data_IF_650351950198
#
_entry.id   IF_650351950198
#
_cell.length_a   1.000
_cell.length_b   1.000
_cell.length_c   1.000
_cell.angle_alpha   90.00
_cell.angle_beta   90.00
_cell.angle_gamma   90.00
#
_symmetry.space_group_name_H-M   'P 1'
#
loop_
_entity.id
_entity.type
_entity.pdbx_description
1 polymer ?
#
# COMPACT_ATOMS: atom_id res chain seq x y z
N UNK A 1 15.65 19.11 -15.50
CA UNK A 1 14.25 18.95 -15.28
C UNK A 1 14.09 17.27 -15.07
N UNK A 2 13.32 16.96 -14.46
CA UNK A 2 12.92 15.70 -14.19
C UNK A 2 12.49 14.93 -15.71
N UNK A 3 13.05 13.46 -15.69
CA UNK A 3 12.47 13.19 -17.01
C UNK A 3 11.62 12.20 -16.72
N UNK A 4 10.52 12.11 -17.21
CA UNK A 4 9.31 10.98 -16.99
C UNK A 4 9.82 9.59 -17.30
N UNK A 5 10.09 8.72 -16.53
CA UNK A 5 9.78 7.40 -17.39
C UNK A 5 8.90 6.62 -18.56
N UNK A 6 7.78 7.00 -18.20
CA UNK A 6 6.82 6.75 -18.88
C UNK A 6 5.66 7.62 -19.07
N UNK A 7 5.35 8.41 -20.36
CA UNK A 7 3.92 9.12 -20.26
C UNK A 7 2.56 8.17 -21.66
N UNK A 8 1.81 8.12 -20.69
CA UNK A 8 0.63 7.34 -21.22
C UNK A 8 -0.28 8.59 -21.42
N UNK A 9 -0.58 8.15 -22.45
CA UNK A 9 -1.75 8.70 -23.02
C UNK A 9 -2.97 8.21 -23.07
N UNK A 10 -3.86 8.77 -22.96
CA UNK A 10 -5.05 7.81 -23.23
C UNK A 10 -6.55 9.36 -23.01
N UNK A 11 -7.91 8.36 -23.24
CA UNK A 11 -9.27 9.83 -23.18
C UNK A 11 -9.49 10.67 -22.17
N UNK A 12 -8.46 11.25 -21.55
CA UNK A 12 -8.39 12.17 -20.53
C UNK A 12 -8.22 13.52 -20.60
N UNK A 13 -9.20 14.39 -19.80
CA UNK A 13 -9.15 15.61 -20.08
C UNK A 13 -8.07 16.45 -19.78
N UNK A 14 -6.96 16.07 -18.67
CA UNK A 14 -6.10 16.72 -17.71
C UNK A 14 -4.57 15.84 -17.87
N UNK A 15 -3.75 16.59 -17.86
CA UNK A 15 -2.23 15.91 -17.28
C UNK A 15 -2.36 15.80 -15.96
N UNK A 16 -1.72 14.50 -15.66
CA UNK A 16 -1.36 13.94 -14.18
C UNK A 16 -0.07 13.65 -13.96
N UNK A 17 0.57 13.69 -13.08
CA UNK A 17 1.91 13.38 -12.49
C UNK A 17 1.74 12.80 -11.09
N UNK A 18 2.40 11.49 -11.65
CA UNK A 18 2.14 10.19 -10.72
C UNK A 18 3.83 9.75 -10.18
N UNK A 19 3.98 9.91 -8.95
CA UNK A 19 5.40 9.12 -8.79
C UNK A 19 5.15 8.00 -8.24
N UNK A 20 6.09 6.88 -8.90
CA UNK A 20 5.43 5.49 -8.32
C UNK A 20 6.25 5.04 -7.20
N UNK A 21 6.38 4.01 -6.64
CA UNK A 21 7.09 3.11 -5.59
C UNK A 21 8.35 3.14 -5.42
N UNK A 22 8.63 3.26 -6.94
CA UNK A 22 10.00 3.42 -7.43
C UNK A 22 10.62 4.59 -7.43
N UNK A 23 9.99 5.42 -6.53
CA UNK A 23 10.17 7.22 -6.97
C UNK A 23 10.46 7.53 -8.36
N UNK A 24 9.93 6.66 -9.66
CA UNK A 24 10.01 7.41 -10.81
C UNK A 24 8.71 8.42 -11.39
N UNK A 25 9.01 9.18 -11.89
CA UNK A 25 7.60 10.00 -12.66
C UNK A 25 7.18 9.53 -13.67
N UNK A 26 5.93 8.55 -13.89
CA UNK A 26 4.72 8.54 -14.52
C UNK A 26 4.16 9.72 -14.92
N UNK A 27 4.00 10.36 -15.97
CA UNK A 27 3.04 11.02 -16.89
C UNK A 27 1.92 10.43 -17.31
N UNK A 28 0.74 10.85 -16.84
CA UNK A 28 -0.83 10.21 -17.73
C UNK A 28 -1.26 11.65 -18.19
N UNK A 29 -1.55 11.92 -19.52
CA UNK A 29 -1.73 13.15 -20.66
C UNK A 29 -2.98 12.50 -21.90
N UNK A 30 -3.86 13.35 -22.23
CA UNK A 30 -4.98 12.92 -23.16
C UNK A 30 -4.41 12.55 -24.68
N UNK A 31 -4.58 12.62 -25.26
CA UNK A 31 -4.26 11.79 -26.64
C UNK A 31 -3.42 12.89 -27.28
N UNK A 32 -4.08 14.03 -27.29
CA UNK A 32 -4.19 15.43 -28.04
C UNK A 32 -2.97 16.22 -27.54
N UNK A 33 -2.42 16.07 -26.07
CA UNK A 33 -1.61 17.03 -25.36
C UNK A 33 -0.42 17.26 -26.18
N UNK A 34 0.22 18.17 -26.30
CA UNK A 34 1.66 18.17 -26.94
C UNK A 34 2.77 18.08 -25.79
N UNK A 35 4.39 17.40 -26.54
CA UNK A 35 5.51 17.12 -25.39
C UNK A 35 5.50 18.16 -24.73
N UNK A 36 5.76 19.44 -25.24
CA UNK A 36 6.01 20.43 -25.19
C UNK A 36 4.93 21.12 -23.71
N UNK A 37 3.66 20.87 -23.81
CA UNK A 37 2.68 21.54 -22.63
C UNK A 37 2.97 20.38 -21.65
N UNK A 38 3.66 18.70 -21.86
CA UNK A 38 4.09 17.91 -20.93
C UNK A 38 5.20 18.30 -20.29
N UNK A 39 6.16 18.31 -20.73
CA UNK A 39 7.32 19.10 -20.03
C UNK A 39 7.23 20.94 -19.72
N UNK A 40 6.26 21.56 -19.96
CA UNK A 40 6.10 22.73 -19.20
C UNK A 40 5.49 22.49 -18.15
N UNK A 41 4.42 21.50 -18.04
CA UNK A 41 3.49 20.87 -17.14
C UNK A 41 4.57 20.41 -15.53
N UNK A 42 5.81 19.97 -15.81
CA UNK A 42 6.73 19.13 -15.37
C UNK A 42 7.58 20.23 -14.72
N UNK A 43 7.86 21.01 -15.64
CA UNK A 43 8.86 22.11 -14.83
C UNK A 43 8.48 22.95 -14.40
N UNK A 44 6.71 23.35 -14.36
CA UNK A 44 6.17 23.69 -13.33
C UNK A 44 6.05 23.56 -11.92
N UNK A 45 6.27 21.75 -11.68
CA UNK A 45 5.21 21.46 -10.96
C UNK A 45 6.89 20.53 -10.21
N UNK A 46 8.21 20.74 -10.85
CA UNK A 46 10.03 20.45 -10.34
C UNK A 46 9.59 20.34 -8.66
N UNK A 47 9.58 20.88 -8.18
CA UNK A 47 9.50 20.96 -6.86
C UNK A 47 8.40 19.92 -6.34
N UNK A 48 7.28 19.96 -6.85
CA UNK A 48 6.54 18.87 -6.12
C UNK A 48 6.99 17.07 -6.31
N UNK A 49 7.34 16.93 -7.32
CA UNK A 49 8.25 16.07 -7.97
C UNK A 49 9.48 15.50 -7.29
N UNK A 50 10.01 16.50 -6.85
CA UNK A 50 11.36 16.33 -6.13
C UNK A 50 11.04 15.55 -4.33
N UNK A 51 10.46 16.30 -3.90
CA UNK A 51 9.43 16.09 -2.76
C UNK A 51 8.81 15.18 -2.71
N UNK A 52 8.24 14.50 -3.40
CA UNK A 52 7.42 13.07 -3.94
C UNK A 52 8.79 11.99 -3.94
N UNK A 53 9.62 12.43 -4.55
CA UNK A 53 10.33 11.53 -5.22
C UNK A 53 11.16 10.87 -3.91
N UNK A 54 11.57 11.94 -2.95
CA UNK A 54 12.48 12.24 -2.02
C UNK A 54 11.61 11.30 -0.92
N UNK A 55 10.17 11.94 -0.29
CA UNK A 55 9.32 10.58 0.04
C UNK A 55 9.46 9.37 0.00
N UNK A 56 9.24 8.87 -1.16
CA UNK A 56 9.04 7.61 -2.01
C UNK A 56 10.42 6.76 -1.74
N UNK A 57 11.68 7.38 -1.73
CA UNK A 57 12.87 7.07 -1.47
C UNK A 57 13.20 7.18 -0.54
N UNK A 58 13.18 7.60 0.26
CA UNK A 58 13.23 7.50 2.16
C UNK A 58 12.90 6.39 2.79
N UNK A 59 10.98 6.24 2.22
CA UNK A 59 9.90 5.57 3.18
C UNK A 59 10.77 4.00 2.52
N UNK A 60 11.36 3.83 1.15
CA UNK A 60 11.42 2.32 1.13
C UNK A 60 13.02 2.28 0.93
N UNK A 61 13.99 3.06 1.41
CA UNK A 61 14.88 3.16 2.59
C UNK A 61 14.72 2.32 4.04
N UNK A 62 13.76 2.97 4.12
CA UNK A 62 13.51 2.83 5.52
C UNK A 62 12.82 1.44 5.65
N UNK A 63 12.26 1.03 5.02
CA UNK A 63 10.81 -0.09 4.75
C UNK A 63 11.14 -1.01 3.54
N UNK A 64 12.40 -2.09 3.05
CA UNK A 64 12.73 -2.41 1.91
C UNK A 64 11.86 -3.59 1.92
N UNK A 65 11.59 -3.94 1.08
CA UNK A 65 10.69 -5.32 0.48
C UNK A 65 10.82 -6.24 0.87
N UNK A 66 10.16 -6.83 1.67
CA UNK A 66 10.15 -8.26 2.55
C UNK A 66 10.70 -9.41 2.17
N UNK A 67 11.76 -9.99 2.31
CA UNK A 67 12.34 -11.00 2.18
C UNK A 67 12.15 -11.99 2.69
N UNK A 68 11.47 -12.15 3.63
CA UNK A 68 10.76 -13.13 4.68
C UNK A 68 11.52 -14.03 5.36
N UNK A 69 13.17 -13.67 5.86
CA UNK A 69 14.12 -14.22 6.47
C UNK A 69 13.32 -14.17 7.65
N UNK A 70 14.04 -15.01 8.81
CA UNK A 70 13.73 -15.07 10.17
C UNK A 70 14.38 -14.02 10.67
N UNK A 71 13.83 -13.44 11.56
CA UNK A 71 14.20 -12.07 12.03
C UNK A 71 13.84 -11.00 11.35
N UNK A 72 13.54 -10.73 9.88
CA UNK A 72 12.83 -9.69 9.50
C UNK A 72 11.67 -9.02 10.08
N UNK A 73 11.66 -7.86 10.44
CA UNK A 73 10.30 -7.40 11.45
C UNK A 73 8.83 -7.02 10.60
N UNK A 74 8.08 -7.26 11.10
CA UNK A 74 6.52 -7.03 10.44
C UNK A 74 5.56 -6.61 11.89
N UNK A 75 4.61 -5.31 10.86
CA UNK A 75 3.99 -4.37 11.91
C UNK A 75 2.97 -4.89 11.64
N UNK A 76 2.18 -5.24 12.79
CA UNK A 76 1.10 -5.75 13.07
C UNK A 76 0.03 -4.46 14.76
N UNK A 77 -0.88 -4.21 14.18
CA UNK A 77 -1.77 -2.67 14.93
C UNK A 77 -0.56 -1.92 15.72
N UNK A 78 -0.05 -1.78 15.17
CA UNK A 78 1.15 -0.77 15.33
C UNK A 78 2.76 -1.42 16.47
N UNK A 79 2.46 -2.67 16.68
CA UNK A 79 3.81 -2.96 16.91
C UNK A 79 4.66 -4.22 16.33
N UNK A 80 6.26 -4.01 16.20
CA UNK A 80 6.80 -4.53 15.58
C UNK A 80 7.06 -5.91 15.87
N UNK A 81 6.77 -6.85 14.95
CA UNK A 81 6.82 -8.60 15.52
C UNK A 81 8.45 -9.06 14.69
N UNK A 82 9.13 -10.13 15.05
CA UNK A 82 10.26 -10.31 14.34
C UNK A 82 9.27 -11.77 13.55
N UNK A 83 9.99 -12.04 12.38
CA UNK A 83 9.22 -12.95 11.93
C UNK A 83 10.22 -14.09 11.84
N UNK A 84 9.57 -15.47 12.47
CA UNK A 84 10.41 -16.74 12.66
C UNK A 84 9.19 -17.82 12.40
N UNK A 85 9.92 -19.04 11.96
CA UNK A 85 8.87 -20.42 11.42
C UNK A 85 9.30 -21.83 12.48
N UNK A 86 8.30 -22.59 12.20
CA UNK A 86 8.22 -23.70 13.50
C UNK A 86 6.63 -24.41 13.04
N UNK A 87 7.11 -25.86 13.30
CA UNK A 87 6.20 -26.57 12.93
C UNK A 87 4.75 -26.22 13.34
N UNK A 88 4.14 -24.91 13.28
CA UNK A 88 2.50 -24.96 13.55
C UNK A 88 1.62 -25.07 12.34
N UNK A 89 0.50 -25.04 11.91
CA UNK A 89 -0.56 -25.00 11.19
C UNK A 89 -0.48 -24.41 10.62
N UNK A 90 -1.06 -22.88 11.26
CA UNK A 90 -1.23 -21.67 10.96
C UNK A 90 -0.44 -20.01 11.79
N UNK A 91 -0.01 -18.74 11.08
CA UNK A 91 0.54 -18.35 11.19
C UNK A 91 -0.28 -17.74 12.64
N UNK A 92 0.80 -17.58 13.57
CA UNK A 92 0.72 -17.68 15.15
C UNK A 92 1.62 -15.99 15.73
N UNK A 93 1.18 -15.40 16.69
CA UNK A 93 1.82 -14.36 17.64
C UNK A 93 1.86 -14.94 18.86
N UNK A 94 3.56 -15.21 19.03
CA UNK A 94 4.07 -16.07 20.68
C UNK A 94 5.21 -14.65 20.91
N UNK A 95 4.55 -13.74 21.95
CA UNK A 95 5.47 -12.69 22.56
C UNK A 95 5.45 -11.77 21.57
N UNK A 96 6.82 -11.53 21.04
CA UNK A 96 6.79 -10.38 20.24
C UNK A 96 7.41 -11.13 18.85
N UNK A 97 7.27 -12.74 18.39
CA UNK A 97 7.31 -13.33 17.32
C UNK A 97 6.22 -13.39 16.50
N UNK A 98 6.32 -13.64 15.00
CA UNK A 98 5.12 -13.54 14.20
C UNK A 98 5.77 -15.00 13.56
N UNK A 99 5.36 -16.21 13.83
CA UNK A 99 5.88 -17.43 13.51
C UNK A 99 4.61 -18.04 12.35
N UNK A 100 5.22 -18.08 11.41
CA UNK A 100 4.88 -19.10 10.13
C UNK A 100 4.68 -20.39 9.96
N UNK A 101 3.95 -21.37 9.08
CA UNK A 101 4.55 -22.67 9.01
C UNK A 101 5.79 -22.76 8.55
N UNK A 102 6.35 -23.62 8.66
CA UNK A 102 8.06 -23.93 8.47
C UNK A 102 7.50 -24.86 7.15
N UNK A 103 6.88 -25.79 7.03
CA UNK A 103 6.06 -26.25 5.25
C UNK A 103 6.11 -25.70 4.56
N UNK A 104 6.10 -24.55 4.90
CA UNK A 104 5.17 -23.89 3.82
C UNK A 104 6.01 -22.15 3.51
N UNK A 105 7.67 -22.39 3.84
CA UNK A 105 8.27 -21.31 3.71
C UNK A 105 8.47 -20.62 2.74
N UNK A 106 8.13 -21.17 1.76
CA UNK A 106 8.17 -20.82 0.00
C UNK A 106 6.87 -20.04 -0.24
N UNK A 107 6.15 -20.05 0.22
CA UNK A 107 5.30 -19.44 0.41
C UNK A 107 4.64 -18.26 1.30
N UNK A 108 5.86 -17.80 2.40
CA UNK A 108 5.43 -16.73 3.24
C UNK A 108 4.65 -15.68 2.97
N UNK A 109 5.31 -15.05 2.05
CA UNK A 109 4.74 -14.06 1.35
C UNK A 109 2.94 -13.98 1.06
N UNK A 110 2.66 -14.89 0.70
CA UNK A 110 1.09 -15.66 0.62
C UNK A 110 0.13 -15.67 1.66
N UNK A 111 1.02 -16.28 2.54
CA UNK A 111 0.47 -16.87 3.86
C UNK A 111 0.31 -15.47 4.92
N UNK A 112 1.23 -14.58 4.68
CA UNK A 112 1.38 -13.33 5.68
C UNK A 112 0.11 -12.64 5.17
N UNK A 113 0.05 -12.37 3.63
CA UNK A 113 -1.05 -11.53 3.21
C UNK A 113 -2.58 -12.07 3.51
N UNK A 114 -2.54 -13.38 3.50
CA UNK A 114 -4.03 -13.96 3.71
C UNK A 114 -4.37 -13.62 5.03
N UNK A 115 -3.15 -14.01 6.39
CA UNK A 115 -3.26 -13.48 7.67
C UNK A 115 -3.69 -12.33 7.80
N UNK A 116 -2.93 -11.01 7.25
CA UNK A 116 -3.25 -10.21 7.54
C UNK A 116 -4.75 -9.36 6.95
N UNK A 117 -5.05 -10.04 6.01
CA UNK A 117 -6.72 -10.21 5.75
C UNK A 117 -7.71 -10.62 6.64
N UNK A 118 -7.59 -11.45 7.06
CA UNK A 118 -7.90 -12.61 8.36
C UNK A 118 -8.10 -11.63 9.13
N UNK A 119 -7.11 -11.09 9.16
CA UNK A 119 -6.74 -10.12 10.49
C UNK A 119 -7.42 -8.61 10.31
N UNK A 120 -7.46 -7.86 9.80
CA UNK A 120 -8.04 -6.90 9.24
C UNK A 120 -9.39 -7.05 8.75
N UNK A 121 -10.25 -8.11 8.50
CA UNK A 121 -11.76 -8.71 8.78
C UNK A 121 -11.83 -8.30 10.07
N UNK A 122 -11.49 -8.93 10.77
CA UNK A 122 -12.18 -9.16 12.07
C UNK A 122 -11.96 -7.83 13.00
N UNK A 123 -10.75 -7.08 12.75
CA UNK A 123 -10.28 -5.55 13.32
C UNK A 123 -11.51 -4.53 12.88
N UNK A 124 -11.28 -4.63 11.86
CA UNK A 124 -12.17 -3.74 10.87
C UNK A 124 -13.49 -3.77 11.19
N UNK A 125 -14.48 -5.14 11.15
CA UNK A 125 -15.50 -5.84 11.42
C UNK A 125 -15.58 -4.98 13.01
N UNK A 126 -15.57 -4.94 13.70
CA UNK A 126 -14.77 -4.88 15.36
C UNK A 126 -15.36 -3.06 15.55
N UNK A 127 -14.63 -2.61 14.76
CA UNK A 127 -14.31 -1.13 14.78
C UNK A 127 -15.60 -0.69 14.02
N UNK A 128 -16.17 -0.73 12.94
CA UNK A 128 -16.80 -0.07 12.47
C UNK A 128 -18.30 -0.70 13.67
N UNK A 129 -18.47 -1.71 13.99
CA UNK A 129 -19.49 -2.11 14.90
C UNK A 129 -19.74 -1.41 15.96
N UNK A 130 -18.53 -0.94 16.91
CA UNK A 130 -18.39 0.13 18.04
C UNK A 130 -18.64 1.51 17.21
N UNK A 131 -18.26 1.94 16.05
CA UNK A 131 -18.66 3.15 15.97
C UNK A 131 -20.41 3.35 15.21
N UNK A 132 -20.66 2.17 14.90
CA UNK A 132 -22.23 2.29 14.33
C UNK A 132 -22.94 2.20 15.59
N UNK A 133 -22.50 1.54 16.67
CA UNK A 133 -23.43 1.44 17.78
C UNK A 133 -23.38 3.23 18.21
N UNK A 134 -22.52 3.72 18.83
CA UNK A 134 -21.68 5.08 18.58
C UNK A 134 -22.70 6.19 17.97
N UNK A 135 -23.11 6.23 16.80
CA UNK A 135 -23.55 7.12 16.06
C UNK A 135 -25.22 6.58 15.93
N UNK A 136 -25.49 5.72 16.07
CA UNK A 136 -26.70 5.22 15.95
C UNK A 136 -26.75 4.72 14.47
N UNK A 137 -25.58 4.97 13.31
CA UNK A 137 -26.13 4.15 11.83
C UNK A 137 -25.84 2.60 12.04
N UNK A 138 -26.69 2.56 10.63
CA UNK A 138 -26.39 1.23 10.28
C UNK A 138 -25.58 1.12 9.20
N UNK A 139 -25.13 0.15 8.79
CA UNK A 139 -25.21 -0.18 7.44
C UNK A 139 -24.94 -2.04 6.82
N UNK A 140 -24.85 -2.07 5.74
CA UNK A 140 -25.30 -3.40 5.32
C UNK A 140 -23.77 -4.38 4.70
N UNK A 141 -23.36 -3.57 4.76
CA UNK A 141 -21.81 -4.69 4.77
C UNK A 141 -20.51 -3.56 4.48
N UNK A 142 -19.48 -4.65 5.07
CA UNK A 142 -18.13 -4.22 5.08
C UNK A 142 -17.62 -4.86 4.41
N UNK A 143 -16.50 -4.54 3.45
CA UNK A 143 -15.75 -5.43 2.90
C UNK A 143 -14.42 -4.73 2.47
N UNK A 144 -13.64 -5.59 2.62
CA UNK A 144 -11.70 -5.08 2.03
C UNK A 144 -11.42 -5.06 0.62
N UNK A 145 -10.73 -3.95 0.58
CA UNK A 145 -10.70 -4.17 -1.04
C UNK A 145 -9.39 -3.45 -1.27
N UNK A 146 -8.58 -3.57 -2.31
CA UNK A 146 -7.21 -3.78 -2.73
C UNK A 146 -6.82 -1.98 -3.68
N UNK A 147 -8.31 -1.07 -3.20
CA UNK A 147 -7.69 0.06 -3.27
C UNK A 147 -6.58 0.72 -3.53
N UNK A 148 -5.65 1.21 -4.18
CA UNK A 148 -4.51 2.29 -3.52
C UNK A 148 -4.81 3.05 -3.40
N UNK A 149 -5.54 4.06 -3.66
CA UNK A 149 -5.67 5.35 -3.72
C UNK A 149 -6.70 5.98 -2.66
N UNK A 150 -7.08 5.09 -1.91
CA UNK A 150 -7.88 5.86 -0.98
C UNK A 150 -7.85 4.46 -0.16
N UNK A 151 -7.92 5.43 1.51
CA UNK A 151 -8.23 4.07 2.73
C UNK A 151 -9.17 3.31 2.93
N UNK A 152 -10.43 3.88 2.64
CA UNK A 152 -11.74 3.78 1.79
C UNK A 152 -12.87 3.82 1.57
N UNK A 153 -14.27 3.64 1.53
CA UNK A 153 -15.11 5.35 1.17
C UNK A 153 -16.41 4.00 2.15
N UNK A 154 -17.62 4.72 2.27
CA UNK A 154 -18.92 4.80 2.73
C UNK A 154 -19.69 4.72 1.54
N UNK A 155 -20.33 4.15 0.87
CA UNK A 155 -21.24 4.36 -0.42
C UNK A 155 -22.75 4.07 0.47
N UNK A 156 -23.54 4.96 0.14
CA UNK A 156 -25.34 5.08 0.40
C UNK A 156 -25.82 3.83 -0.72
#
# INVERSE_FOLDING_TARGET
>A
MTQPKEIIRSKRKTIALVVNNQAELIVKAPFEASDAVIYETISRKQRWIDEKQHIVKTFFEKYPDSVFEVGESHMYLGNLYMLDYADVESVVIDGNRLILPLKEKNEAKHILIEWYHAQATDVVFKRVQYYADLMGATYYSINLSDAKARWGSCGA
#
